data_IF_754450024310
#
_entry.id   IF_754450024310
#
_cell.length_a   1.000
_cell.length_b   1.000
_cell.length_c   1.000
_cell.angle_alpha   90.00
_cell.angle_beta   90.00
_cell.angle_gamma   90.00
#
_symmetry.space_group_name_H-M   'P 1'
#
loop_
_entity.id
_entity.type
_entity.pdbx_description
1 polymer ?
#
# COMPACT_ATOMS: atom_id res chain seq x y z
N UNK A 1 3.23 -7.95 31.94
CA UNK A 1 3.53 -6.91 31.09
C UNK A 1 4.45 -6.55 32.44
N UNK A 2 6.09 -6.13 32.22
CA UNK A 2 6.83 -5.75 33.00
C UNK A 2 5.87 -3.94 33.25
N UNK A 3 5.68 -3.53 34.36
CA UNK A 3 5.63 -2.37 34.48
C UNK A 3 6.24 -1.61 34.47
N UNK A 4 6.84 -0.56 33.63
CA UNK A 4 7.39 0.72 33.19
C UNK A 4 8.25 0.80 32.26
N UNK A 5 8.33 -0.11 30.84
CA UNK A 5 7.94 0.13 29.68
C UNK A 5 7.02 1.37 28.93
N UNK A 6 7.79 2.50 29.15
CA UNK A 6 7.62 3.54 28.10
C UNK A 6 6.86 2.21 26.90
N UNK A 7 5.15 2.60 26.37
CA UNK A 7 4.98 2.29 24.78
C UNK A 7 5.77 2.93 23.92
N UNK A 8 6.26 1.98 22.96
CA UNK A 8 7.37 2.32 21.93
C UNK A 8 6.32 3.10 20.95
N UNK A 9 5.90 3.57 20.87
CA UNK A 9 4.43 4.61 20.06
C UNK A 9 3.43 5.40 21.19
N UNK A 10 3.58 6.86 21.23
CA UNK A 10 2.83 7.58 22.29
C UNK A 10 1.37 7.09 21.59
N UNK A 11 0.54 6.82 21.12
CA UNK A 11 -1.08 6.38 20.47
C UNK A 11 -1.34 5.18 21.44
N UNK A 12 -0.37 4.34 21.33
CA UNK A 12 -0.54 2.91 22.09
C UNK A 12 -1.03 3.46 24.12
N UNK A 13 -0.02 4.55 24.34
CA UNK A 13 -0.05 4.90 25.63
C UNK A 13 -1.58 5.61 25.88
N UNK A 14 -2.24 6.16 24.56
CA UNK A 14 -3.63 6.40 24.84
C UNK A 14 -4.84 5.24 25.11
N UNK A 15 -4.21 4.27 24.77
CA UNK A 15 -5.60 2.80 24.92
C UNK A 15 -5.47 2.36 26.17
N UNK A 16 -6.85 2.51 26.90
CA UNK A 16 -6.91 2.19 28.41
C UNK A 16 -6.33 0.92 28.67
N UNK A 17 -5.51 0.18 29.19
CA UNK A 17 -5.05 -0.87 29.75
C UNK A 17 -5.92 -2.08 29.80
N UNK A 18 -7.10 -1.96 30.21
CA UNK A 18 -8.39 -2.72 30.71
C UNK A 18 -8.81 -3.11 28.91
N UNK A 19 -9.07 -2.14 27.90
CA UNK A 19 -9.40 -2.65 26.43
C UNK A 19 -8.21 -3.41 26.00
N UNK A 20 -7.16 -3.08 26.07
CA UNK A 20 -5.64 -4.46 25.72
C UNK A 20 -5.68 -5.35 26.32
N UNK A 21 -5.93 -5.62 27.65
CA UNK A 21 -6.58 -6.75 28.58
C UNK A 21 -7.94 -7.55 27.96
N UNK A 22 -8.81 -7.01 27.64
CA UNK A 22 -10.12 -7.47 26.79
C UNK A 22 -9.78 -7.97 25.44
N UNK A 23 -8.92 -7.12 24.68
CA UNK A 23 -8.63 -8.05 23.63
C UNK A 23 -8.23 -9.06 23.35
N UNK A 24 -7.02 -9.12 24.62
CA UNK A 24 -5.82 -10.04 24.92
C UNK A 24 -6.55 -11.56 25.28
N UNK A 25 -7.38 -11.45 26.22
CA UNK A 25 -8.18 -12.23 26.18
C UNK A 25 -9.77 -12.81 25.38
N UNK A 26 -10.34 -12.01 24.36
CA UNK A 26 -10.87 -12.66 23.67
C UNK A 26 -9.99 -13.26 22.50
N UNK A 27 -8.96 -12.81 21.97
CA UNK A 27 -8.09 -13.27 21.72
C UNK A 27 -7.53 -14.65 21.54
N UNK A 28 -7.11 -14.95 23.10
CA UNK A 28 -7.03 -16.27 23.78
C UNK A 28 -8.02 -17.38 23.61
N UNK A 29 -9.71 -16.62 23.59
CA UNK A 29 -10.76 -17.36 24.02
C UNK A 29 -11.04 -18.16 22.34
N UNK A 30 -10.23 -17.20 21.53
CA UNK A 30 -10.87 -17.51 19.99
C UNK A 30 -10.08 -18.89 19.67
N UNK A 31 -8.87 -19.30 19.98
CA UNK A 31 -8.28 -20.65 19.67
C UNK A 31 -9.24 -21.98 19.93
N UNK A 32 -10.31 -21.80 20.76
CA UNK A 32 -11.32 -22.53 20.77
C UNK A 32 -12.40 -22.07 19.78
N UNK A 33 -12.49 -21.62 19.44
CA UNK A 33 -13.82 -21.12 18.17
C UNK A 33 -13.77 -21.51 16.87
N UNK A 34 -14.95 -22.07 16.53
CA UNK A 34 -15.00 -21.92 15.01
C UNK A 34 -14.07 -21.51 14.33
N UNK A 35 -13.75 -22.09 13.02
CA UNK A 35 -12.94 -21.01 12.05
C UNK A 35 -13.86 -19.55 11.67
N UNK A 36 -14.65 -19.46 11.03
CA UNK A 36 -15.42 -18.55 10.24
C UNK A 36 -15.52 -17.15 11.57
N UNK A 37 -15.67 -17.96 13.07
CA UNK A 37 -16.33 -16.79 14.36
C UNK A 37 -14.66 -16.27 14.60
N UNK A 38 -13.72 -17.21 14.60
CA UNK A 38 -11.90 -16.46 14.14
C UNK A 38 -11.50 -15.27 13.34
N UNK A 39 -12.27 -15.98 12.51
CA UNK A 39 -12.04 -14.44 10.58
C UNK A 39 -13.26 -13.95 10.86
N UNK A 40 -14.21 -13.77 11.29
CA UNK A 40 -15.18 -12.33 11.26
C UNK A 40 -14.37 -11.51 12.46
N UNK A 41 -14.00 -12.01 14.18
CA UNK A 41 -13.49 -11.25 15.27
C UNK A 41 -11.98 -10.86 14.30
N UNK A 42 -11.03 -11.30 13.63
CA UNK A 42 -9.97 -10.69 13.43
C UNK A 42 -10.43 -9.51 12.69
N UNK A 43 -11.15 -10.18 11.65
CA UNK A 43 -11.43 -8.99 10.39
C UNK A 43 -12.03 -7.48 11.11
N UNK A 44 -12.50 -7.60 12.22
CA UNK A 44 -13.07 -6.62 12.68
C UNK A 44 -11.79 -6.19 13.38
N UNK A 45 -11.10 -6.39 14.16
CA UNK A 45 -10.08 -5.97 15.21
C UNK A 45 -8.87 -5.86 14.64
N UNK A 46 -8.85 -6.47 13.60
CA UNK A 46 -7.54 -5.86 12.06
C UNK A 46 -7.90 -4.53 11.14
N UNK A 47 -7.09 -3.81 11.00
CA UNK A 47 -6.52 -2.77 10.44
C UNK A 47 -5.39 -2.48 10.03
N UNK A 48 -3.93 -2.34 10.08
CA UNK A 48 -2.48 -2.35 9.60
C UNK A 48 -2.87 -2.81 8.15
N UNK A 49 -3.37 -4.21 8.08
CA UNK A 49 -3.27 -4.98 6.60
C UNK A 49 -4.35 -3.81 5.54
N UNK A 50 -5.35 -3.43 5.90
CA UNK A 50 -6.26 -2.47 5.23
C UNK A 50 -5.49 -1.12 4.81
N UNK A 51 -4.31 -0.72 6.16
CA UNK A 51 -3.62 0.58 5.42
C UNK A 51 -2.81 -0.19 4.15
N UNK A 52 -2.27 -1.21 4.59
CA UNK A 52 -1.47 -1.71 3.51
C UNK A 52 -2.00 -1.64 2.44
N UNK A 53 -3.18 -2.30 1.90
CA UNK A 53 -3.79 -2.18 0.74
C UNK A 53 -3.85 -0.81 0.28
N UNK A 54 -4.40 -0.02 1.23
CA UNK A 54 -5.00 1.72 0.50
C UNK A 54 -3.50 2.49 0.06
N UNK A 55 -2.43 2.14 0.91
CA UNK A 55 -1.16 2.46 0.31
C UNK A 55 -0.75 1.94 -1.06
N UNK A 56 -1.01 0.08 -1.46
CA UNK A 56 -0.06 -0.32 -2.58
C UNK A 56 -0.84 -0.40 -4.07
N UNK A 57 -2.72 -0.12 -3.47
CA UNK A 57 -3.25 0.25 -4.63
C UNK A 57 -3.50 1.44 -4.62
N UNK A 58 -2.28 2.06 -4.76
CA UNK A 58 -2.40 3.60 -5.56
C UNK A 58 -2.64 3.63 -7.12
N UNK A 59 -2.56 4.45 -7.65
CA UNK A 59 -2.57 5.52 -9.31
C UNK A 59 -1.54 4.45 -9.98
N UNK A 60 -0.01 4.39 -9.03
CA UNK A 60 0.46 3.89 -9.76
C UNK A 60 0.26 2.28 -9.93
N UNK A 61 0.18 1.81 -9.18
CA UNK A 61 0.08 0.45 -9.55
C UNK A 61 -1.56 0.10 -9.88
N UNK A 62 -2.51 0.81 -10.03
CA UNK A 62 -3.74 0.47 -10.84
C UNK A 62 -3.83 0.93 -12.16
N UNK A 63 -2.68 1.84 -12.73
CA UNK A 63 -2.35 2.37 -13.98
C UNK A 63 -1.78 1.31 -15.01
N UNK A 64 -0.86 0.57 -13.70
CA UNK A 64 0.16 -1.07 -13.95
C UNK A 64 -0.72 -1.69 -14.48
N UNK A 65 -2.01 -1.75 -13.94
CA UNK A 65 -2.71 -3.28 -13.85
C UNK A 65 -3.78 -2.71 -15.03
N UNK A 66 -3.78 -1.47 -15.44
CA UNK A 66 -4.71 -1.12 -16.27
C UNK A 66 -4.03 -1.42 -17.99
N UNK A 67 -2.90 -0.75 -17.32
CA UNK A 67 -2.07 -1.10 -19.10
C UNK A 67 -1.84 -2.53 -19.07
N UNK A 68 -1.45 -2.77 -18.74
CA UNK A 68 -1.13 -4.73 -18.34
C UNK A 68 -2.48 -5.49 -18.89
N UNK A 69 -3.59 -4.93 -18.34
CA UNK A 69 -4.99 -5.48 -19.01
C UNK A 69 -5.06 -5.03 -20.57
N UNK A 70 -4.78 -3.76 -20.67
CA UNK A 70 -5.13 -3.26 -22.31
C UNK A 70 -4.40 -3.66 -22.99
N UNK A 71 -2.87 -3.87 -22.72
CA UNK A 71 -1.86 -4.19 -23.55
C UNK A 71 -1.48 -5.79 -23.61
N UNK A 72 -1.88 -6.66 -22.41
CA UNK A 72 -1.45 -7.85 -22.72
C UNK A 72 -2.53 -8.79 -22.44
N UNK A 73 -4.09 -8.38 -22.39
CA UNK A 73 -5.03 -8.90 -22.01
C UNK A 73 -5.06 -9.89 -20.87
N UNK A 74 -5.47 -11.13 -20.77
CA UNK A 74 -5.64 -11.68 -19.36
C UNK A 74 -4.05 -12.49 -18.75
N UNK A 75 -3.25 -11.99 -19.96
CA UNK A 75 -1.72 -13.24 -19.74
C UNK A 75 -0.79 -12.66 -18.92
N UNK A 76 -1.30 -11.34 -18.04
CA UNK A 76 -0.01 -10.71 -17.03
C UNK A 76 -0.93 -11.05 -15.79
N UNK A 77 -2.10 -10.95 -15.51
CA UNK A 77 -2.96 -11.41 -14.24
C UNK A 77 -2.57 -12.48 -13.18
N UNK A 78 -0.99 -13.13 -13.72
CA UNK A 78 -0.35 -14.40 -12.55
C UNK A 78 0.70 -13.03 -11.63
N UNK A 79 1.08 -11.88 -12.15
CA UNK A 79 1.94 -11.03 -11.67
C UNK A 79 1.35 -10.32 -10.46
N UNK A 80 -0.17 -10.34 -10.44
CA UNK A 80 -0.67 -9.51 -9.11
C UNK A 80 -0.32 -10.58 -7.73
N UNK A 81 -0.21 -12.04 -7.74
CA UNK A 81 -0.10 -13.02 -6.68
C UNK A 81 1.37 -13.32 -6.39
N UNK A 82 1.97 -13.04 -7.53
CA UNK A 82 3.44 -13.20 -6.93
C UNK A 82 4.06 -11.98 -6.70
N UNK A 83 3.56 -10.92 -7.07
CA UNK A 83 3.99 -9.60 -6.44
C UNK A 83 3.98 -9.56 -5.17
N UNK A 84 2.57 -9.78 -4.51
CA UNK A 84 2.05 -9.54 -3.12
C UNK A 84 2.23 -10.58 -2.32
N UNK A 85 2.32 -12.46 -3.28
CA UNK A 85 2.74 -13.18 -2.14
C UNK A 85 4.35 -13.01 -1.97
N UNK A 86 5.26 -12.52 -2.82
CA UNK A 86 6.31 -12.39 -1.84
C UNK A 86 6.50 -11.50 -0.97
N UNK A 87 6.02 -10.07 -1.14
CA UNK A 87 6.15 -8.92 0.02
C UNK A 87 4.96 -9.26 1.29
N UNK A 88 4.16 -10.21 1.38
CA UNK A 88 3.27 -11.05 2.65
C UNK A 88 4.69 -11.43 3.43
N UNK A 89 6.10 -12.06 3.17
CA UNK A 89 7.10 -12.70 3.80
C UNK A 89 7.81 -11.70 4.50
N UNK A 90 7.97 -10.38 4.11
CA UNK A 90 8.59 -9.22 5.08
C UNK A 90 7.77 -8.79 5.53
N UNK A 91 6.20 -8.87 5.47
CA UNK A 91 5.26 -7.63 6.30
C UNK A 91 5.17 -9.23 7.21
N UNK A 92 5.51 -10.35 6.84
CA UNK A 92 5.05 -11.53 8.40
C UNK A 92 6.67 -11.04 9.43
N UNK A 93 7.14 -10.44 8.87
CA UNK A 93 8.63 -10.31 9.28
C UNK A 93 8.31 -9.66 10.41
N UNK A 94 7.60 -8.31 9.58
CA UNK A 94 7.41 -6.93 10.73
C UNK A 94 6.56 -6.95 11.20
N UNK A 95 5.11 -7.85 11.34
CA UNK A 95 4.69 -8.49 12.69
C UNK A 95 5.23 -9.36 13.75
N UNK A 96 6.04 -9.78 12.91
CA UNK A 96 7.39 -10.02 14.34
C UNK A 96 7.76 -9.32 15.26
N UNK A 97 8.31 -8.33 14.28
CA UNK A 97 9.04 -6.92 15.05
C UNK A 97 8.28 -6.48 16.13
N UNK A 98 6.61 -6.30 15.58
CA UNK A 98 5.75 -5.71 15.86
C UNK A 98 5.36 -6.32 17.32
N UNK A 99 4.90 -7.82 17.24
CA UNK A 99 4.34 -8.11 18.35
C UNK A 99 5.14 -8.96 19.29
N UNK A 100 5.96 -9.54 19.00
CA UNK A 100 7.08 -10.18 19.90
C UNK A 100 8.38 -9.02 20.34
N UNK A 101 8.55 -8.34 19.23
CA UNK A 101 9.68 -7.96 19.16
C UNK A 101 9.68 -6.65 20.15
N UNK A 102 8.70 -5.97 20.27
CA UNK A 102 7.54 -4.73 20.60
C UNK A 102 9.31 -3.45 20.67
N UNK A 103 9.96 -3.47 19.16
CA UNK A 103 10.97 -2.62 19.09
C UNK A 103 10.69 -1.77 17.93
N UNK A 104 11.07 -0.30 18.38
CA UNK A 104 11.63 0.47 16.81
C UNK A 104 12.41 0.35 15.97
N UNK A 105 11.87 -0.30 15.34
CA UNK A 105 12.63 -1.11 13.83
C UNK A 105 13.95 0.01 13.15
N UNK A 106 13.42 1.23 13.00
CA UNK A 106 14.47 1.74 12.58
C UNK A 106 15.33 2.64 13.64
N UNK A 107 15.30 2.89 14.77
CA UNK A 107 15.96 2.69 15.58
C UNK A 107 16.95 1.85 15.91
N UNK A 108 16.39 0.60 16.41
CA UNK A 108 17.42 -1.02 15.84
C UNK A 108 18.06 -1.45 14.86
N UNK A 109 17.39 -1.09 13.46
CA UNK A 109 18.45 -0.75 12.51
C UNK A 109 19.65 0.02 12.70
N UNK A 110 19.44 1.59 12.88
CA UNK A 110 20.53 2.45 13.07
C UNK A 110 21.54 1.99 13.73
N UNK A 111 21.13 1.14 15.28
CA UNK A 111 22.30 1.22 15.97
C UNK A 111 22.95 0.08 15.71
N UNK A 112 22.21 -1.38 14.57
CA UNK A 112 22.72 -2.51 14.24
C UNK A 112 23.60 -2.17 12.66
N UNK A 113 23.14 -1.27 11.67
CA UNK A 113 23.57 -1.37 10.67
C UNK A 113 23.66 0.19 9.90
N UNK A 114 24.00 0.95 11.36
CA UNK A 114 24.31 2.44 11.19
C UNK A 114 23.02 3.27 10.12
N UNK A 115 23.40 4.44 10.94
CA UNK A 115 22.73 5.64 10.11
C UNK A 115 22.32 5.80 8.97
N UNK A 116 23.09 5.72 8.00
CA UNK A 116 22.75 5.82 6.55
C UNK A 116 21.66 4.88 5.98
N UNK A 117 21.59 3.37 6.55
CA UNK A 117 20.96 2.14 6.06
C UNK A 117 19.45 2.38 6.79
N UNK A 118 19.16 2.86 8.23
CA UNK A 118 18.51 3.06 8.90
C UNK A 118 17.37 4.61 8.24
N UNK A 119 18.17 5.62 8.83
CA UNK A 119 17.35 6.86 8.67
C UNK A 119 17.61 7.57 7.16
N UNK A 120 18.78 7.27 6.12
CA UNK A 120 18.23 7.64 5.03
C UNK A 120 18.07 6.74 4.00
N UNK A 121 18.50 5.09 4.30
CA UNK A 121 17.51 4.50 2.79
C UNK A 121 16.02 3.92 3.38
N UNK A 122 16.22 3.75 4.76
CA UNK A 122 14.32 3.29 5.27
C UNK A 122 13.78 4.36 5.74
N UNK A 123 14.03 4.99 6.09
CA UNK A 123 13.02 6.27 6.65
C UNK A 123 13.42 7.18 5.25
N UNK A 124 14.26 8.30 5.05
CA UNK A 124 14.05 9.22 4.16
C UNK A 124 13.65 8.77 2.87
N UNK A 125 14.59 7.79 2.19
CA UNK A 125 14.31 6.99 0.46
C UNK A 125 12.98 6.40 1.00
N UNK A 126 12.99 5.44 1.38
CA UNK A 126 12.03 4.21 1.34
C UNK A 126 10.71 4.77 1.92
N UNK A 127 10.46 5.72 2.46
CA UNK A 127 8.84 6.69 2.85
C UNK A 127 8.92 7.94 2.93
N UNK A 128 9.67 8.93 3.69
CA UNK A 128 9.14 10.53 2.33
C UNK A 128 9.57 10.57 1.24
N UNK A 129 10.82 10.19 0.54
CA UNK A 129 10.47 10.75 -0.65
C UNK A 129 9.80 10.16 -1.60
N UNK A 130 9.30 8.75 -1.21
CA UNK A 130 8.02 7.99 -1.74
C UNK A 130 6.71 8.66 -1.87
N UNK A 131 6.19 9.00 -0.46
CA UNK A 131 5.18 9.47 0.12
C UNK A 131 5.35 11.02 -0.64
N UNK A 132 6.34 11.68 -0.81
CA UNK A 132 6.20 13.13 -1.29
C UNK A 132 6.01 13.25 -3.08
N UNK A 133 6.90 12.15 -3.73
CA UNK A 133 6.94 12.24 -4.82
C UNK A 133 6.06 11.55 -5.90
N UNK A 134 5.56 9.97 -5.03
CA UNK A 134 4.09 9.49 -5.85
C UNK A 134 2.55 10.12 -5.07
N UNK A 135 2.98 11.06 -4.80
CA UNK A 135 1.31 11.48 -4.37
C UNK A 135 1.03 12.87 -5.53
N UNK A 136 1.89 13.18 -6.15
CA UNK A 136 1.55 13.63 -7.74
C UNK A 136 0.92 12.72 -8.50
N UNK A 137 0.95 12.24 -8.55
CA UNK A 137 0.08 11.27 -9.04
C UNK A 137 -1.30 10.79 -8.84
N UNK A 138 -1.18 10.56 -7.52
CA UNK A 138 -2.63 10.49 -6.68
C UNK A 138 -3.37 11.51 -6.67
N UNK A 139 -3.09 12.96 -6.30
CA UNK A 139 -3.76 14.19 -6.20
C UNK A 139 -3.62 14.34 -8.25
N UNK A 140 -3.11 14.36 -9.77
CA UNK A 140 -3.49 14.47 -10.60
C UNK A 140 -4.60 13.24 -10.89
N UNK A 141 -4.53 12.17 -10.35
CA UNK A 141 -6.37 11.53 -10.26
C UNK A 141 -7.08 11.82 -9.93
N UNK A 142 -6.99 11.74 -8.33
CA UNK A 142 -8.42 12.54 -8.21
C UNK A 142 -9.25 13.67 -8.28
N UNK A 143 -8.05 14.75 -8.55
CA UNK A 143 -8.92 16.07 -9.32
C UNK A 143 -9.16 15.88 -10.70
N UNK A 144 -8.96 14.84 -11.43
CA UNK A 144 -9.54 14.56 -13.15
C UNK A 144 -10.99 13.56 -12.25
N UNK A 145 -10.66 12.64 -11.54
CA UNK A 145 -11.92 11.78 -11.02
C UNK A 145 -13.08 12.73 -10.41
N UNK A 146 -13.01 13.76 -9.83
CA UNK A 146 -13.65 14.74 -8.89
C UNK A 146 -14.52 14.90 -10.05
N UNK A 147 -14.01 15.64 -10.85
CA UNK A 147 -14.45 16.44 -12.23
C UNK A 147 -14.90 15.69 -13.10
N UNK A 148 -14.52 14.20 -12.91
CA UNK A 148 -15.50 13.11 -14.03
C UNK A 148 -16.53 12.75 -13.68
N UNK A 149 -16.62 12.61 -11.76
CA UNK A 149 -18.23 12.53 -11.42
C UNK A 149 -18.83 13.04 -11.28
N UNK A 150 -18.57 14.70 -11.35
CA UNK A 150 -19.29 15.48 -11.33
C UNK A 150 -20.17 16.14 -12.65
N UNK A 151 -19.32 15.65 -13.51
CA UNK A 151 -19.66 15.81 -15.13
C UNK A 151 -20.93 14.54 -15.00
N UNK A 152 -20.54 13.34 -15.01
CA UNK A 152 -21.27 11.67 -14.95
C UNK A 152 -22.58 11.74 -14.22
N UNK A 153 -22.47 13.16 -13.37
CA UNK A 153 -23.69 13.29 -12.21
C UNK A 153 -24.60 14.73 -12.67
N UNK A 154 -24.32 15.19 -13.74
CA UNK A 154 -24.96 16.01 -14.55
C UNK A 154 -24.52 18.21 -14.09
N UNK A 155 -23.30 18.01 -13.04
CA UNK A 155 -22.83 19.37 -12.47
C UNK A 155 -21.57 19.87 -12.70
N UNK A 156 -21.60 21.34 -13.64
CA UNK A 156 -20.01 21.49 -13.73
C UNK A 156 -19.92 22.43 -12.56
N UNK A 157 -19.04 21.70 -12.28
CA UNK A 157 -17.67 21.96 -11.46
C UNK A 157 -16.50 22.43 -11.95
N UNK A 158 -16.54 23.79 -11.42
CA UNK A 158 -15.72 24.78 -11.95
C UNK A 158 -14.09 23.78 -11.86
N UNK A 159 -13.27 23.87 -12.43
CA UNK A 159 -11.84 22.97 -12.34
C UNK A 159 -10.88 23.64 -11.38
N UNK A 160 -11.07 25.14 -11.18
CA UNK A 160 -10.34 25.97 -10.23
C UNK A 160 -10.50 25.30 -8.60
N UNK A 161 -11.55 24.28 -8.33
CA UNK A 161 -12.21 24.33 -7.46
C UNK A 161 -11.65 22.72 -6.72
N UNK A 162 -11.20 21.73 -8.47
CA UNK A 162 -10.98 20.55 -7.80
C UNK A 162 -9.67 19.95 -7.23
N UNK A 163 -8.98 21.13 -7.04
CA UNK A 163 -7.65 20.61 -6.58
C UNK A 163 -7.99 21.56 -4.84
N UNK A 164 -8.18 22.41 -4.59
CA UNK A 164 -8.34 22.45 -3.07
C UNK A 164 -9.18 21.83 -2.30
N UNK A 165 -10.26 21.14 -3.18
CA UNK A 165 -11.59 20.23 -2.53
C UNK A 165 -10.52 18.92 -2.04
N UNK A 166 -10.07 18.54 -3.21
CA UNK A 166 -9.20 16.99 -2.96
C UNK A 166 -8.33 17.24 -1.73
N UNK A 167 -7.20 18.24 -1.75
CA UNK A 167 -6.35 18.67 -0.92
C UNK A 167 -7.24 19.22 0.86
N UNK A 168 -8.20 19.59 0.34
CA UNK A 168 -8.97 20.04 1.91
C UNK A 168 -9.49 18.55 2.61
N UNK A 169 -10.23 17.87 1.48
CA UNK A 169 -10.52 16.34 2.23
C UNK A 169 -9.89 15.09 2.47
N UNK A 170 -8.56 14.92 1.83
CA UNK A 170 -7.44 14.24 2.08
C UNK A 170 -6.30 14.60 3.34
N UNK A 171 -6.17 16.13 3.28
CA UNK A 171 -6.05 16.45 4.75
C UNK A 171 -6.42 16.48 5.92
N UNK A 172 -7.68 16.82 5.80
CA UNK A 172 -9.07 16.57 6.94
C UNK A 172 -8.62 15.33 7.66
N UNK A 173 -8.98 14.26 6.63
CA UNK A 173 -8.76 13.09 7.15
C UNK A 173 -7.64 12.58 7.47
N UNK A 174 -6.34 12.77 7.17
CA UNK A 174 -4.91 12.63 7.46
C UNK A 174 -4.75 13.14 8.77
N UNK A 175 -5.32 14.24 9.12
CA UNK A 175 -4.90 15.00 10.17
C UNK A 175 -6.11 14.63 11.46
N UNK A 176 -7.15 13.86 11.09
CA UNK A 176 -7.73 13.04 11.93
C UNK A 176 -7.20 11.95 13.05
N UNK A 177 -5.99 10.95 12.00
CA UNK A 177 -5.51 9.90 12.47
C UNK A 177 -4.76 10.80 13.75
N UNK A 178 -5.06 9.49 14.82
CA UNK A 178 -4.53 9.83 16.28
C UNK A 178 -5.28 10.88 16.88
N UNK A 179 -6.06 11.52 16.48
CA UNK A 179 -6.61 12.67 17.26
C UNK A 179 -7.84 12.11 18.21
N UNK A 180 -7.51 12.35 19.48
CA UNK A 180 -8.95 11.75 20.50
C UNK A 180 -7.93 10.40 20.89
N UNK A 181 -6.74 9.98 20.50
CA UNK A 181 -6.27 8.86 20.36
C UNK A 181 -6.74 7.36 19.79
N UNK A 182 -7.60 6.58 20.37
CA UNK A 182 -7.72 5.35 19.68
C UNK A 182 -8.54 5.94 18.55
N UNK A 183 -9.92 6.41 19.02
CA UNK A 183 -11.06 6.87 18.42
C UNK A 183 -10.43 7.54 16.65
N UNK A 184 -9.31 8.24 16.70
CA UNK A 184 -8.77 8.54 15.39
C UNK A 184 -8.22 7.94 14.60
N UNK A 185 -7.60 6.83 15.09
CA UNK A 185 -6.93 5.80 14.14
C UNK A 185 -7.94 4.89 13.63
N UNK A 186 -8.63 4.57 15.16
CA UNK A 186 -10.76 3.85 14.30
C UNK A 186 -10.99 4.60 13.37
N UNK A 187 -11.50 5.78 13.17
CA UNK A 187 -11.98 6.44 12.00
C UNK A 187 -11.28 6.19 11.20
N UNK A 188 -9.97 6.55 10.65
CA UNK A 188 -8.93 6.48 9.76
C UNK A 188 -9.12 5.06 8.99
N UNK A 189 -8.66 3.95 9.55
CA UNK A 189 -9.16 2.78 9.44
C UNK A 189 -10.57 2.31 9.29
N UNK A 190 -11.46 2.84 9.29
CA UNK A 190 -12.69 2.77 9.33
C UNK A 190 -12.77 3.08 7.38
N UNK A 191 -12.57 3.95 7.62
CA UNK A 191 -12.44 5.23 6.26
C UNK A 191 -12.19 4.43 5.08
N UNK A 192 -10.60 3.57 5.70
CA UNK A 192 -10.24 2.76 4.27
C UNK A 192 -11.00 1.59 4.39
N UNK A 193 -11.04 1.20 4.97
CA UNK A 193 -12.08 -0.24 5.23
C UNK A 193 -13.11 -0.18 4.12
N UNK A 194 -13.88 1.25 4.05
CA UNK A 194 -15.20 1.28 3.70
C UNK A 194 -14.75 1.68 2.35
N UNK A 195 -13.48 2.63 1.72
CA UNK A 195 -13.02 2.87 0.84
C UNK A 195 -12.84 1.61 -0.22
N UNK A 196 -11.91 0.86 0.82
CA UNK A 196 -11.68 -0.43 0.06
C UNK A 196 -12.87 -1.37 -0.55
N UNK A 197 -13.83 -1.36 0.24
CA UNK A 197 -15.26 -1.73 0.00
C UNK A 197 -16.05 -1.13 -1.25
N UNK A 198 -15.77 -0.13 -0.86
CA UNK A 198 -16.91 0.36 -2.18
C UNK A 198 -15.87 0.08 -3.81
N UNK A 199 -14.44 0.23 -3.66
CA UNK A 199 -14.04 0.58 -4.61
C UNK A 199 -13.83 -1.47 -5.31
N UNK A 200 -13.61 -2.18 -4.58
CA UNK A 200 -14.03 -3.62 -4.61
C UNK A 200 -15.62 -4.05 -5.78
N UNK A 201 -16.70 -3.37 -4.71
CA UNK A 201 -18.27 -3.62 -5.20
C UNK A 201 -18.02 -3.13 -6.58
N UNK A 202 -17.67 -2.07 -6.64
CA UNK A 202 -17.96 -0.83 -7.87
C UNK A 202 -17.15 -1.48 -9.03
N UNK A 203 -15.93 -2.04 -8.82
CA UNK A 203 -14.95 -2.45 -9.53
C UNK A 203 -15.28 -4.07 -10.31
N UNK A 204 -16.45 -4.86 -9.35
CA UNK A 204 -16.67 -5.76 -9.79
C UNK A 204 -18.39 -5.55 -10.56
N UNK A 205 -19.13 -5.27 -10.02
CA UNK A 205 -19.84 -3.95 -10.90
C UNK A 205 -19.54 -4.21 -12.96
N UNK A 206 -18.85 -3.54 -12.74
CA UNK A 206 -17.64 -3.40 -14.21
C UNK A 206 -17.85 -4.94 -14.78
N UNK A 207 -17.43 -5.69 -14.55
CA UNK A 207 -17.22 -7.03 -14.75
C UNK A 207 -18.45 -7.80 -15.40
N UNK A 208 -19.54 -7.54 -14.86
CA UNK A 208 -20.61 -7.90 -14.79
C UNK A 208 -21.16 -7.37 -16.33
N UNK A 209 -20.53 -6.03 -16.57
CA UNK A 209 -21.37 -5.18 -17.83
C UNK A 209 -20.53 -5.35 -18.66
N UNK A 210 -19.17 -5.51 -18.66
CA UNK A 210 -18.14 -6.04 -20.02
C UNK A 210 -17.77 -7.12 -20.70
N UNK A 211 -18.37 -8.11 -19.87
CA UNK A 211 -18.52 -9.65 -20.53
C UNK A 211 -16.91 -10.56 -20.64
N UNK A 212 -16.39 -10.62 -19.21
CA UNK A 212 -15.50 -11.17 -19.21
C UNK A 212 -15.14 -12.29 -19.58
N UNK A 213 -13.88 -12.83 -20.76
CA UNK A 213 -13.47 -14.24 -20.95
C UNK A 213 -12.68 -14.81 -19.54
N UNK A 214 -13.74 -15.76 -19.09
CA UNK A 214 -13.29 -15.94 -18.02
C UNK A 214 -12.13 -17.31 -17.85
N UNK A 215 -12.46 -17.78 -19.55
CA UNK A 215 -11.44 -18.84 -19.68
C UNK A 215 -9.49 -18.32 -19.65
N UNK A 216 -9.83 -17.23 -20.68
CA UNK A 216 -8.52 -17.04 -20.59
C UNK A 216 -7.90 -15.85 -19.24
N UNK A 217 -9.18 -15.58 -18.23
CA UNK A 217 -8.73 -15.23 -17.18
C UNK A 217 -8.36 -15.80 -16.41
N UNK A 218 -8.91 -16.95 -16.20
CA UNK A 218 -8.93 -18.53 -15.23
C UNK A 218 -6.96 -18.72 -16.12
N UNK A 219 -6.67 -18.90 -17.18
CA UNK A 219 -5.29 -19.33 -17.85
C UNK A 219 -4.60 -18.22 -17.30
N UNK A 220 -4.65 -16.75 -18.11
CA UNK A 220 -3.63 -16.00 -17.48
C UNK A 220 -3.74 -15.91 -15.97
N UNK A 221 -4.28 -16.26 -14.96
CA UNK A 221 -4.03 -16.35 -13.58
C UNK A 221 -3.28 -17.17 -13.03
N UNK A 222 -3.47 -18.58 -13.75
CA UNK A 222 -2.41 -19.78 -13.64
C UNK A 222 -1.19 -20.01 -13.98
N UNK A 223 -0.96 -19.58 -15.50
CA UNK A 223 0.03 -19.86 -15.98
C UNK A 223 0.88 -18.84 -16.31
N UNK A 224 2.41 -18.58 -16.01
CA UNK A 224 3.02 -17.64 -15.86
C UNK A 224 3.46 -17.61 -17.38
N UNK A 225 3.36 -15.79 -17.80
CA UNK A 225 3.93 -15.45 -19.69
C UNK A 225 4.64 -14.02 -18.92
N UNK A 226 5.88 -13.98 -19.73
CA UNK A 226 6.56 -12.89 -19.83
C UNK A 226 6.21 -12.08 -21.20
N UNK A 227 5.84 -10.65 -20.73
CA UNK A 227 6.27 -9.81 -21.86
C UNK A 227 7.54 -9.42 -23.15
N UNK A 228 7.17 -9.72 -24.22
CA UNK A 228 8.57 -9.91 -24.65
C UNK A 228 8.88 -8.19 -25.54
N UNK A 229 9.61 -7.69 -25.46
CA UNK A 229 10.07 -6.45 -25.64
C UNK A 229 10.44 -4.95 -24.44
N UNK A 230 10.75 -3.80 -24.62
CA UNK A 230 11.21 -2.88 -23.42
C UNK A 230 10.18 -2.48 -22.95
N UNK A 231 9.23 -2.29 -23.28
CA UNK A 231 7.78 -2.23 -22.86
C UNK A 231 7.14 -3.12 -22.04
N UNK A 232 7.10 -4.02 -22.39
CA UNK A 232 6.70 -5.21 -21.56
C UNK A 232 7.44 -5.51 -20.21
N UNK A 233 8.69 -5.52 -20.49
CA UNK A 233 9.75 -5.53 -19.50
C UNK A 233 9.57 -4.21 -18.11
N UNK A 234 9.54 -3.75 -18.68
CA UNK A 234 8.44 -2.40 -17.88
C UNK A 234 7.84 -2.31 -16.83
N UNK A 235 6.64 -2.88 -17.57
CA UNK A 235 5.15 -3.11 -17.56
C UNK A 235 5.30 -4.00 -16.37
N UNK A 236 5.73 -5.11 -16.15
CA UNK A 236 6.27 -5.73 -15.70
C UNK A 236 6.76 -5.53 -14.51
N UNK A 237 8.44 -4.55 -14.00
CA UNK A 237 8.72 -4.65 -13.20
C UNK A 237 8.00 -3.45 -12.74
N UNK A 238 7.39 -2.20 -13.23
CA UNK A 238 6.12 -2.16 -12.54
C UNK A 238 4.96 -2.21 -12.11
N UNK A 239 4.76 -3.16 -11.92
CA UNK A 239 3.19 -3.84 -11.62
C UNK A 239 4.19 -4.93 -10.19
N UNK A 240 5.47 -5.59 -10.32
CA UNK A 240 6.00 -6.28 -9.41
C UNK A 240 6.47 -5.25 -8.31
N UNK A 241 7.42 -4.24 -8.35
CA UNK A 241 7.64 -3.51 -7.85
C UNK A 241 6.41 -2.65 -7.27
N UNK A 242 5.20 -2.20 -7.51
CA UNK A 242 4.28 -1.58 -6.75
C UNK A 242 3.82 -2.18 -5.66
N UNK A 243 3.76 -3.84 -5.69
CA UNK A 243 2.83 -4.18 -4.78
C UNK A 243 3.10 -3.90 -3.23
N UNK A 244 4.56 -3.94 -2.99
CA UNK A 244 4.85 -3.97 -1.29
C UNK A 244 6.41 -3.57 -1.19
N UNK A 245 6.47 -2.17 -0.82
CA UNK A 245 7.49 -2.00 -0.80
C UNK A 245 8.14 -1.69 0.98
N UNK A 246 9.15 -0.67 1.24
CA UNK A 246 9.97 -0.54 2.47
C UNK A 246 8.38 0.27 3.04
N UNK A 247 8.07 1.39 2.49
CA UNK A 247 7.15 2.51 3.21
C UNK A 247 5.49 1.29 3.94
N UNK A 248 5.28 0.12 2.94
CA UNK A 248 4.13 -0.86 3.31
C UNK A 248 4.60 -1.42 4.53
N UNK A 249 5.64 -2.28 4.73
CA UNK A 249 6.42 -2.90 5.57
C UNK A 249 6.68 -2.16 6.92
N UNK A 250 7.16 -0.81 6.92
CA UNK A 250 7.23 -0.10 8.31
C UNK A 250 5.97 0.27 8.40
N UNK A 251 4.98 0.95 7.47
CA UNK A 251 3.44 1.13 8.20
C UNK A 251 3.05 -0.05 8.34
N UNK A 252 2.95 -0.95 8.09
CA UNK A 252 2.68 -1.90 9.16
C UNK A 252 2.94 -2.00 10.17
N UNK A 253 3.92 -2.01 10.59
CA UNK A 253 4.75 -2.31 11.68
C UNK A 253 4.27 -1.63 13.02
N UNK A 254 4.05 -0.04 12.31
CA UNK A 254 3.64 1.34 13.47
C UNK A 254 2.69 1.50 13.80
N UNK A 255 1.54 1.32 12.44
CA UNK A 255 0.11 0.85 12.47
C UNK A 255 -0.39 -0.26 13.68
N UNK A 256 0.87 -1.67 13.62
CA UNK A 256 0.18 -2.39 14.74
C UNK A 256 0.68 -1.67 16.39
N UNK A 257 1.88 -0.77 16.11
CA UNK A 257 2.19 -0.11 17.48
C UNK A 257 0.96 0.47 17.79
N UNK A 258 0.86 1.29 16.97
CA UNK A 258 -0.03 2.63 17.48
C UNK A 258 -1.57 1.72 18.15
N UNK A 259 -1.68 0.39 17.85
CA UNK A 259 -2.83 -0.04 18.11
C UNK A 259 -2.73 -0.80 19.56
N UNK A 260 -1.51 -1.13 19.83
CA UNK A 260 -0.84 -1.44 21.33
C UNK A 260 -0.57 -3.01 20.83
N UNK A 261 -0.37 -4.04 19.55
CA UNK A 261 -0.24 -5.12 19.36
C UNK A 261 0.75 -5.68 20.41
N UNK A 262 0.70 -6.55 21.09
CA UNK A 262 1.65 -7.48 21.33
C UNK A 262 1.94 -9.00 21.07
N UNK A 263 2.34 -9.69 22.02
CA UNK A 263 2.51 -11.31 21.88
C UNK A 263 1.13 -12.07 21.18
N UNK A 264 0.28 -11.63 22.04
CA UNK A 264 -1.02 -12.25 22.01
C UNK A 264 -2.09 -12.16 20.55
N UNK A 265 -0.94 -10.84 19.86
CA UNK A 265 -1.25 -10.16 18.71
C UNK A 265 -1.00 -10.97 17.29
N UNK A 266 -0.10 -11.73 17.14
CA UNK A 266 0.57 -12.41 16.31
C UNK A 266 -0.27 -13.23 15.07
N UNK A 267 -1.28 -13.80 15.68
CA UNK A 267 -2.09 -14.43 14.98
C UNK A 267 -3.14 -13.06 14.20
N UNK A 268 -3.47 -12.17 14.56
CA UNK A 268 -4.73 -11.31 14.43
C UNK A 268 -3.42 -10.69 13.38
N UNK A 269 -2.57 -10.10 13.96
CA UNK A 269 -1.30 -9.63 12.58
C UNK A 269 -1.51 -9.90 11.27
N UNK A 270 -1.03 -11.32 11.24
CA UNK A 270 -1.16 -12.53 10.37
C UNK A 270 -2.06 -12.72 9.15
N UNK A 271 -3.32 -12.89 10.41
CA UNK A 271 -4.97 -12.68 9.12
C UNK A 271 -5.05 -11.26 8.88
N UNK A 272 -4.96 -10.60 9.17
CA UNK A 272 -5.00 -8.75 8.95
C UNK A 272 -4.38 -8.40 7.57
N UNK A 273 -2.68 -9.02 8.14
CA UNK A 273 -1.97 -8.87 6.54
C UNK A 273 -2.65 -9.36 5.64
N UNK A 274 -3.00 -10.82 5.51
CA UNK A 274 -3.61 -11.55 4.71
C UNK A 274 -5.14 -11.14 4.11
N UNK A 275 -5.99 -10.94 5.08
CA UNK A 275 -6.70 -10.63 4.41
C UNK A 275 -7.15 -8.56 4.33
N UNK A 276 -6.90 -8.08 5.49
CA UNK A 276 -6.76 -6.42 4.76
C UNK A 276 -5.97 -6.15 3.72
N UNK A 277 -4.68 -6.79 3.06
CA UNK A 277 -3.86 -6.40 2.07
C UNK A 277 -4.00 -7.27 1.24
N UNK A 278 -3.52 -8.45 1.48
CA UNK A 278 -3.34 -9.18 -0.15
C UNK A 278 -4.25 -9.91 -0.97
N UNK A 279 -5.88 -10.25 -0.10
CA UNK A 279 -6.82 -10.32 -0.77
C UNK A 279 -7.65 -9.35 -1.50
N UNK A 280 -7.55 -7.87 -0.76
CA UNK A 280 -7.78 -6.72 -1.52
C UNK A 280 -7.28 -6.17 -2.86
N UNK A 281 -5.81 -6.27 -2.64
CA UNK A 281 -4.94 -6.12 -3.50
C UNK A 281 -5.33 -7.20 -4.67
N UNK A 282 -5.39 -8.47 -4.80
CA UNK A 282 -5.60 -9.69 -5.75
C UNK A 282 -7.32 -9.66 -6.34
N UNK A 283 -8.32 -9.14 -5.50
CA UNK A 283 -9.10 -8.94 -6.35
C UNK A 283 -9.49 -7.83 -6.87
N UNK A 284 -9.14 -6.58 -6.10
CA UNK A 284 -8.28 -5.47 -6.59
C UNK A 284 -8.04 -5.19 -8.65
N UNK A 285 -6.87 -5.66 -8.01
CA UNK A 285 -5.92 -5.90 -9.62
C UNK A 285 -6.44 -7.20 -10.58
N UNK A 286 -7.22 -8.25 -10.10
CA UNK A 286 -8.02 -9.10 -11.07
C UNK A 286 -8.67 -8.60 -11.83
N UNK A 287 -9.78 -7.86 -11.05
CA UNK A 287 -10.95 -6.87 -11.41
C UNK A 287 -10.31 -5.86 -12.21
N UNK A 288 -9.54 -5.24 -12.55
CA UNK A 288 -8.93 -4.06 -13.04
C UNK A 288 -8.65 -4.51 -14.50
N UNK A 289 -7.40 -5.67 -14.08
CA UNK A 289 -6.35 -6.12 -15.56
C UNK A 289 -7.74 -6.86 -16.10
N UNK A 290 -8.98 -7.52 -15.61
CA UNK A 290 -9.43 -7.86 -16.08
C UNK A 290 -11.12 -7.37 -16.81
N UNK A 291 -11.34 -6.14 -16.69
CA UNK A 291 -12.26 -5.30 -17.34
C UNK A 291 -11.28 -4.58 -18.60
N UNK A 292 -9.95 -4.03 -18.29
CA UNK A 292 -9.30 -3.34 -19.43
C UNK A 292 -8.96 -4.62 -20.19
N UNK A 293 -8.82 -5.91 -19.72
CA UNK A 293 -8.60 -6.90 -21.19
C UNK A 293 -9.91 -7.27 -21.89
N UNK A 294 -11.21 -7.07 -21.25
CA UNK A 294 -12.09 -7.01 -22.18
C UNK A 294 -12.93 -6.16 -22.86
N UNK A 295 -11.92 -4.84 -22.78
CA UNK A 295 -12.84 -3.41 -23.37
C UNK A 295 -11.36 -2.52 -23.81
N UNK A 296 -10.33 -2.91 -23.42
CA UNK A 296 -9.23 -2.21 -24.74
C UNK A 296 -7.95 -2.85 -24.98
N UNK A 297 -8.18 -4.19 -24.88
CA UNK A 297 -7.23 -5.19 -25.55
C UNK A 297 -7.33 -5.29 -26.93
N UNK A 298 -6.12 -4.96 -27.78
CA UNK A 298 -6.38 -4.89 -29.50
C UNK A 298 -7.00 -3.44 -30.00
N UNK A 299 -7.18 -2.51 -28.92
CA UNK A 299 -6.82 -1.26 -29.84
C UNK A 299 -5.96 -0.59 -30.27
N UNK A 300 -5.70 -0.07 -30.93
CA UNK A 300 -4.63 0.81 -31.52
C UNK A 300 -4.03 1.61 -31.04
N UNK A 301 -4.91 2.53 -30.24
CA UNK A 301 -4.38 3.95 -29.52
C UNK A 301 -5.02 3.23 -27.96
N UNK A 302 -3.87 2.75 -27.49
CA UNK A 302 -3.69 2.81 -25.77
C UNK A 302 -3.40 3.87 -25.11
N UNK A 303 -3.88 4.55 -23.97
CA UNK A 303 -3.79 5.36 -22.89
C UNK A 303 -2.07 5.25 -22.50
N UNK A 304 -1.63 6.19 -22.03
CA UNK A 304 -0.42 5.90 -21.11
C UNK A 304 -0.75 6.31 -19.31
N UNK A 305 -1.92 7.20 -19.05
CA UNK A 305 -2.08 7.53 -17.69
C UNK A 305 -3.03 7.24 -17.33
N UNK A 306 -3.15 7.27 -16.17
CA UNK A 306 -4.52 6.71 -15.66
C UNK A 306 -5.55 7.63 -15.81
N UNK A 307 -5.35 8.84 -15.50
CA UNK A 307 -6.38 9.78 -16.23
C UNK A 307 -7.25 9.55 -17.25
N UNK A 308 -6.25 9.34 -18.54
CA UNK A 308 -6.76 9.23 -19.61
C UNK A 308 -7.32 7.48 -19.78
N UNK A 309 -6.78 6.61 -19.50
CA UNK A 309 -7.33 4.90 -18.78
C UNK A 309 -8.51 5.26 -18.85
N UNK A 310 -9.33 6.27 -17.77
CA UNK A 310 -9.92 5.82 -16.94
C UNK A 310 -11.51 7.13 -17.86
N UNK A 311 -10.94 7.91 -18.64
CA UNK A 311 -11.64 8.37 -19.76
C UNK A 311 -12.33 7.38 -20.98
N UNK A 312 -11.23 6.32 -21.38
CA UNK A 312 -11.05 6.02 -22.45
C UNK A 312 -12.19 5.00 -21.94
N UNK A 313 -12.33 4.33 -20.92
CA UNK A 313 -13.26 3.23 -20.23
C UNK A 313 -14.50 3.47 -20.17
N UNK A 314 -14.51 4.70 -19.70
CA UNK A 314 -16.41 5.36 -19.42
C UNK A 314 -17.10 5.63 -20.00
N UNK A 315 -17.03 5.59 -21.68
CA UNK A 315 -17.86 5.73 -22.70
C UNK A 315 -18.26 3.81 -23.14
N UNK A 316 -16.90 2.66 -22.79
CA UNK A 316 -17.01 1.17 -23.11
C UNK A 316 -17.70 0.98 -21.93
N UNK A 317 -18.32 1.23 -20.94
CA UNK A 317 -19.53 0.75 -19.99
C UNK A 317 -20.55 0.82 -20.14
N UNK A 318 -21.14 1.73 -21.48
CA UNK A 318 -22.41 1.72 -21.74
C UNK A 318 -23.33 2.06 -21.01
N UNK A 319 -23.77 1.80 -19.65
CA UNK A 319 -24.39 2.32 -18.88
C UNK A 319 -24.04 3.48 -17.97
N UNK A 320 -24.76 4.52 -18.06
CA UNK A 320 -24.42 5.69 -17.11
C UNK A 320 -24.20 5.01 -15.44
N UNK A 321 -24.58 3.99 -14.97
CA UNK A 321 -24.74 3.61 -13.77
C UNK A 321 -23.33 2.96 -13.74
N UNK A 322 -23.39 2.06 -14.52
CA UNK A 322 -21.66 1.38 -14.46
C UNK A 322 -20.38 2.28 -14.82
N UNK A 323 -20.76 3.34 -15.45
CA UNK A 323 -19.33 4.63 -15.68
C UNK A 323 -19.41 5.20 -14.35
N UNK A 324 -20.84 5.52 -13.68
CA UNK A 324 -20.76 6.37 -12.45
C UNK A 324 -19.59 5.77 -11.62
N UNK A 325 -20.00 4.29 -11.31
CA UNK A 325 -19.97 2.95 -9.79
C UNK A 325 -18.17 2.61 -10.50
N UNK A 326 -18.03 2.92 -11.60
CA UNK A 326 -16.23 3.03 -11.74
C UNK A 326 -15.73 4.18 -11.64
N UNK A 327 -16.30 5.20 -11.65
CA UNK A 327 -15.57 6.56 -11.04
C UNK A 327 -15.58 6.72 -9.47
N UNK A 328 -16.63 6.51 -8.74
CA UNK A 328 -16.47 6.39 -7.51
C UNK A 328 -15.59 5.32 -6.62
N UNK A 329 -15.90 3.87 -7.54
CA UNK A 329 -14.97 3.20 -7.01
C UNK A 329 -13.31 3.82 -7.16
N UNK A 330 -13.31 4.15 -8.54
CA UNK A 330 -11.31 4.46 -8.80
C UNK A 330 -11.23 6.05 -7.64
N UNK A 331 -12.43 6.94 -7.77
CA UNK A 331 -11.95 8.05 -6.72
C UNK A 331 -11.47 7.90 -5.44
N UNK A 332 -12.05 6.62 -4.55
CA UNK A 332 -11.44 6.25 -4.05
C UNK A 332 -10.23 5.35 -3.46
N UNK A 333 -9.41 4.94 -4.77
CA UNK A 333 -7.84 5.46 -4.81
C UNK A 333 -7.23 6.08 -4.29
N UNK A 334 -7.17 7.31 -5.22
CA UNK A 334 -6.22 8.37 -4.89
C UNK A 334 -6.51 8.65 -3.34
N UNK A 335 -7.73 9.02 -3.13
CA UNK A 335 -7.89 9.72 -1.63
C UNK A 335 -7.24 8.70 -0.61
N UNK A 336 -7.61 7.70 -0.57
CA UNK A 336 -7.01 6.34 0.20
C UNK A 336 -5.46 6.46 0.43
N UNK A 337 -4.75 6.31 -0.74
CA UNK A 337 -3.25 6.37 -1.18
C UNK A 337 -2.42 7.81 -0.60
N UNK A 338 -3.54 8.97 -0.69
CA UNK A 338 -2.82 10.42 0.04
C UNK A 338 -3.24 10.37 1.16
N UNK A 339 -4.38 10.06 1.86
CA UNK A 339 -3.86 9.98 3.44
C UNK A 339 -3.03 8.73 4.22
N UNK A 340 -2.81 7.39 3.62
CA UNK A 340 -1.95 6.62 3.94
C UNK A 340 -0.34 7.22 3.65
N UNK A 341 -0.56 7.61 2.69
CA UNK A 341 1.07 8.49 2.23
C UNK A 341 1.34 9.56 3.70
N UNK A 342 0.65 10.64 3.54
CA UNK A 342 0.22 11.55 4.48
C UNK A 342 0.84 11.03 5.94
N UNK A 343 0.21 9.60 6.51
CA UNK A 343 0.52 9.25 7.93
C UNK A 343 1.94 8.34 7.99
N UNK A 344 2.53 8.22 6.89
CA UNK A 344 3.20 7.34 6.36
C UNK A 344 4.78 7.79 6.37
N UNK A 345 4.24 9.34 6.15
CA UNK A 345 5.10 10.55 5.67
C UNK A 345 5.47 10.92 7.27
N UNK A 346 4.54 11.32 8.15
CA UNK A 346 5.15 12.06 9.33
C UNK A 346 5.75 10.73 10.38
N UNK A 347 4.74 9.29 10.15
CA UNK A 347 6.02 8.15 10.48
C UNK A 347 7.48 8.57 10.20
N UNK A 348 7.73 8.49 8.91
CA UNK A 348 8.59 8.76 8.50
C UNK A 348 9.67 9.62 8.81
N UNK A 349 9.47 10.76 8.79
CA UNK A 349 9.99 12.49 9.10
C UNK A 349 10.46 11.94 10.81
N UNK A 350 9.59 11.56 11.61
CA UNK A 350 9.90 11.60 12.90
C UNK A 350 10.63 10.61 13.13
N UNK A 351 11.17 8.96 11.98
CA UNK A 351 12.04 7.86 13.00
C UNK A 351 13.37 8.87 12.00
N UNK A 352 13.53 8.98 10.61
CA UNK A 352 14.42 10.19 10.40
C UNK A 352 15.27 10.72 11.10
N UNK A 353 14.15 11.83 11.80
CA UNK A 353 14.94 12.98 12.71
C UNK A 353 15.10 12.29 13.94
N UNK A 354 14.49 11.22 14.52
CA UNK A 354 14.62 10.23 15.53
C UNK A 354 13.53 11.13 16.77
N UNK A 355 12.58 11.80 16.57
CA UNK A 355 11.47 12.43 17.40
C UNK A 355 10.56 11.22 17.69
N UNK A 356 10.16 11.53 18.93
CA UNK A 356 8.81 10.78 19.07
C UNK A 356 8.03 11.20 18.77
N UNK A 357 7.01 9.79 18.02
CA UNK A 357 5.91 10.26 16.99
C UNK A 357 4.79 10.83 17.60
N UNK A 358 4.78 12.08 18.11
CA UNK A 358 3.49 13.06 19.01
C UNK A 358 2.67 13.16 17.88
N UNK A 359 1.41 12.56 17.87
CA UNK A 359 0.51 13.36 16.89
C UNK A 359 -0.02 14.74 17.25
N UNK A 360 -0.21 14.78 18.35
CA UNK A 360 -0.36 16.45 19.07
C UNK A 360 0.91 17.60 18.81
N UNK A 361 1.97 17.06 18.44
CA UNK A 361 2.92 18.16 18.20
C UNK A 361 2.40 18.95 16.59
N UNK A 362 3.12 19.95 16.25
CA UNK A 362 3.21 20.62 15.40
C UNK A 362 3.89 20.16 14.25
N UNK A 363 5.39 19.25 14.78
CA UNK A 363 5.97 18.81 13.98
C UNK A 363 5.13 17.43 12.93
N UNK A 364 4.16 16.35 13.67
CA UNK A 364 3.65 15.89 13.21
C UNK A 364 2.48 16.15 12.37
N UNK A 365 1.89 17.61 12.73
CA UNK A 365 1.05 18.33 11.70
C UNK A 365 1.75 18.57 10.56
N UNK A 366 2.69 19.17 10.36
CA UNK A 366 3.57 19.55 9.38
C UNK A 366 3.70 18.34 8.28
N UNK A 367 4.50 17.28 9.21
CA UNK A 367 4.81 16.32 8.41
C UNK A 367 4.06 15.18 7.85
N UNK A 368 2.30 15.34 8.42
CA UNK A 368 1.02 14.62 7.47
C UNK A 368 0.46 15.43 6.70
N UNK A 369 1.04 16.66 6.52
CA UNK A 369 0.91 17.73 5.51
C UNK A 369 1.49 17.75 4.11
N UNK A 370 2.92 17.41 4.45
CA UNK A 370 4.49 17.46 3.24
C UNK A 370 3.69 16.64 2.37
N UNK A 371 3.11 15.27 2.20
CA UNK A 371 2.53 15.34 1.20
C UNK A 371 1.61 15.85 -0.29
N UNK A 372 0.89 16.80 0.88
CA UNK A 372 -0.03 17.95 -0.03
C UNK A 372 0.43 18.70 -0.87
N UNK A 373 2.00 18.71 -0.84
CA UNK A 373 2.94 19.54 -2.30
C UNK A 373 2.68 18.42 -3.20
N UNK A 374 1.98 17.53 -3.58
CA UNK A 374 1.46 16.79 -4.83
C UNK A 374 0.33 17.97 -5.40
N UNK A 375 -0.37 19.31 -4.34
CA UNK A 375 -1.27 20.01 -5.09
C UNK A 375 -0.95 20.91 -6.14
N UNK A 376 0.70 20.60 -6.14
CA UNK A 376 1.37 21.46 -7.15
C UNK A 376 1.48 20.79 -8.50
N UNK A 377 1.09 19.62 -8.85
CA UNK A 377 0.79 19.38 -10.07
C UNK A 377 -0.63 20.38 -10.56
N UNK A 378 -1.35 20.94 -9.83
CA UNK A 378 -2.23 21.98 -10.66
C UNK A 378 -1.30 23.32 -11.39
N UNK A 379 -0.41 23.41 -11.50
CA UNK A 379 0.73 24.30 -11.83
C UNK A 379 1.34 24.31 -12.47
N UNK A 380 2.26 22.81 -12.31
CA UNK A 380 3.30 22.23 -13.17
C UNK A 380 3.18 21.02 -13.84
N UNK A 381 3.52 20.17 -14.89
CA UNK A 381 3.40 19.09 -15.42
C UNK A 381 3.96 17.96 -13.98
N UNK A 382 3.76 16.83 -13.99
CA UNK A 382 3.72 15.82 -13.26
C UNK A 382 6.04 15.75 -13.09
N UNK A 383 6.88 16.11 -11.76
CA UNK A 383 7.86 16.06 -12.38
C UNK A 383 8.82 14.79 -12.44
N UNK A 384 8.37 14.39 -13.76
CA UNK A 384 8.80 13.00 -13.70
C UNK A 384 10.14 12.82 -14.17
N UNK A 385 10.96 13.67 -13.91
CA UNK A 385 12.60 13.08 -13.55
C UNK A 385 12.87 12.99 -12.03
N UNK A 386 12.04 14.08 -11.42
CA UNK A 386 12.05 13.69 -9.56
C UNK A 386 10.98 12.12 -9.16
N UNK A 387 10.18 11.81 -10.03
CA UNK A 387 9.73 10.72 -9.90
C UNK A 387 10.75 9.06 -10.27
N UNK A 388 11.33 9.27 -11.33
CA UNK A 388 12.27 8.45 -12.03
C UNK A 388 13.25 7.92 -11.28
N UNK A 389 14.09 9.14 -10.84
CA UNK A 389 15.01 9.44 -9.76
C UNK A 389 14.98 9.09 -7.90
N UNK A 390 13.57 8.95 -7.81
CA UNK A 390 13.31 8.30 -6.72
C UNK A 390 13.12 6.59 -6.68
N UNK A 391 12.25 6.63 -7.70
CA UNK A 391 11.63 5.10 -8.05
C UNK A 391 13.23 4.45 -8.44
N UNK A 392 14.76 4.83 -8.94
CA UNK A 392 15.43 4.33 -8.77
C UNK A 392 16.62 4.41 -7.54
N UNK A 393 16.29 5.32 -6.86
CA UNK A 393 17.07 5.53 -5.59
C UNK A 393 16.37 4.26 -4.46
N UNK A 394 14.78 3.97 -4.79
CA UNK A 394 13.90 3.18 -4.01
C UNK A 394 14.26 1.88 -4.17
N UNK A 395 14.36 1.25 -5.39
CA UNK A 395 14.90 -0.11 -6.08
C UNK A 395 15.86 -0.36 -5.23
N UNK A 396 17.33 0.25 -5.35
CA UNK A 396 18.44 0.26 -4.49
C UNK A 396 18.11 -0.11 -3.01
N UNK A 397 17.48 0.94 -2.41
CA UNK A 397 17.01 1.18 -0.77
C UNK A 397 16.44 -0.27 -0.42
N UNK A 398 15.45 -0.69 -1.41
CA UNK A 398 14.01 -2.05 -1.27
C UNK A 398 15.35 -3.29 -0.93
N UNK A 399 16.11 -3.01 -1.84
CA UNK A 399 17.31 -4.08 -1.56
C UNK A 399 17.98 -4.30 -0.20
N UNK A 400 18.85 -2.87 0.10
CA UNK A 400 19.44 -3.01 1.06
C UNK A 400 19.31 -2.96 2.31
N UNK A 401 17.60 -2.47 2.21
CA UNK A 401 16.63 -2.42 3.16
C UNK A 401 16.40 -3.78 4.18
N UNK A 402 15.53 -5.11 2.68
CA UNK A 402 15.41 -6.28 2.95
C UNK A 402 16.27 -6.97 3.70
N UNK A 403 17.85 -6.69 3.22
CA UNK A 403 18.36 -7.27 3.83
C UNK A 403 18.86 -7.43 5.40
N UNK A 404 18.80 -5.70 5.53
CA UNK A 404 19.15 -5.35 6.74
C UNK A 404 18.30 -5.97 7.74
N UNK A 405 16.50 -5.85 7.14
CA UNK A 405 15.53 -6.10 8.28
C UNK A 405 15.58 -7.80 8.26
N UNK A 406 16.30 -8.70 7.30
CA UNK A 406 16.48 -10.43 7.03
C UNK A 406 17.16 -10.23 8.70
N UNK A 407 19.00 -9.37 8.58
CA UNK A 407 19.70 -10.03 9.68
C UNK A 407 19.30 -9.40 10.61
N UNK A 408 18.11 -8.32 10.79
CA UNK A 408 17.56 -8.23 12.16
C UNK A 408 16.89 -9.23 13.00
N UNK A 409 15.75 -9.81 11.79
CA UNK A 409 14.97 -10.99 11.93
C UNK A 409 15.89 -12.17 12.77
N UNK A 410 16.82 -12.59 12.78
CA UNK A 410 17.67 -13.89 12.80
C UNK A 410 18.26 -13.31 13.73
N UNK A 411 19.08 -12.17 14.43
CA UNK A 411 19.45 -11.52 15.10
C UNK A 411 19.45 -12.06 16.62
N UNK A 412 20.23 -12.68 17.04
CA UNK A 412 19.85 -13.05 18.59
C UNK A 412 19.78 -11.88 20.12
N UNK A 413 20.75 -10.87 19.46
CA UNK A 413 20.81 -9.80 20.39
C UNK A 413 19.59 -8.98 20.53
N UNK A 414 18.79 -8.70 19.33
CA UNK A 414 17.78 -8.12 18.46
C UNK A 414 16.65 -8.70 18.99
N UNK A 415 16.48 -9.68 18.70
CA UNK A 415 15.05 -10.55 18.76
C UNK A 415 14.70 -11.63 20.35
N UNK A 416 16.06 -12.18 20.27
CA UNK A 416 16.52 -12.92 21.58
C UNK A 416 16.07 -14.53 21.04
N UNK A 417 15.02 -14.68 22.12
CA UNK A 417 14.28 -16.33 21.83
C UNK A 417 13.08 -16.20 20.87
N UNK A 418 12.64 -14.78 20.27
CA UNK A 418 11.68 -14.61 19.62
C UNK A 418 12.31 -14.63 18.42
N UNK A 419 13.60 -14.47 17.65
CA UNK A 419 14.04 -14.46 16.79
C UNK A 419 13.56 -15.52 15.62
N UNK A 420 13.82 -15.15 14.63
CA UNK A 420 13.08 -16.65 13.18
C UNK A 420 13.94 -17.25 13.52
N UNK A 421 13.24 -18.75 13.54
CA UNK A 421 13.92 -20.02 13.52
C UNK A 421 13.09 -21.06 12.22
N UNK A 422 12.16 -20.88 11.90
CA UNK A 422 11.61 -21.47 10.72
C UNK A 422 12.09 -20.71 9.45
N UNK A 423 12.65 -22.16 9.19
CA UNK A 423 13.22 -22.09 7.44
C UNK A 423 11.91 -21.54 6.42
N UNK A 424 10.84 -21.82 6.76
CA UNK A 424 9.72 -21.58 5.51
C UNK A 424 9.56 -19.79 5.69
N UNK A 425 9.64 -19.28 6.57
CA UNK A 425 9.64 -17.88 6.95
C UNK A 425 10.99 -17.18 6.02
N UNK A 426 12.35 -17.61 6.85
CA UNK A 426 13.69 -17.37 5.95
C UNK A 426 13.58 -17.17 4.44
N UNK A 427 13.42 -18.53 4.34
CA UNK A 427 13.43 -19.11 2.46
C UNK A 427 12.26 -17.99 1.79
N UNK A 428 11.07 -17.70 2.52
CA UNK A 428 10.45 -17.03 1.50
C UNK A 428 10.51 -15.34 2.08
N UNK A 429 11.55 -15.47 2.85
CA UNK A 429 12.15 -13.68 2.70
C UNK A 429 13.60 -13.76 1.39
N UNK A 430 14.14 -14.44 1.41
CA UNK A 430 15.25 -14.81 0.67
C UNK A 430 15.01 -14.79 -0.97
N UNK A 431 13.25 -15.63 -1.01
CA UNK A 431 13.31 -15.34 -2.47
C UNK A 431 12.47 -14.05 -3.06
N UNK A 432 11.97 -13.20 -1.79
CA UNK A 432 11.46 -12.10 -1.88
C UNK A 432 12.30 -11.19 -2.28
N UNK A 433 13.99 -11.28 -1.42
CA UNK A 433 15.22 -10.52 -1.53
C UNK A 433 15.56 -10.96 -2.97
N UNK A 434 15.74 -12.23 -3.47
CA UNK A 434 15.94 -12.80 -5.42
C UNK A 434 15.47 -11.96 -6.06
N UNK A 435 13.90 -11.90 -6.25
CA UNK A 435 13.38 -11.28 -6.74
C UNK A 435 13.27 -10.05 -6.76
N UNK A 436 13.20 -9.23 -5.77
CA UNK A 436 13.85 -7.66 -5.74
C UNK A 436 15.26 -7.24 -6.45
N UNK A 437 15.81 -7.97 -6.34
CA UNK A 437 17.48 -7.81 -6.50
C UNK A 437 17.21 -8.28 -8.12
N UNK A 438 16.81 -9.30 -8.59
CA UNK A 438 15.88 -9.32 -10.07
C UNK A 438 15.50 -8.49 -10.91
N UNK A 439 14.20 -8.36 -10.12
CA UNK A 439 13.61 -6.71 -10.74
C UNK A 439 14.80 -5.33 -10.91
N UNK A 440 15.50 -5.11 -10.05
CA UNK A 440 16.40 -3.89 -9.84
C UNK A 440 17.42 -4.15 -10.92
N UNK A 441 18.17 -5.60 -11.11
CA UNK A 441 18.81 -5.69 -12.22
C UNK A 441 18.50 -5.33 -13.71
N UNK A 442 17.12 -6.35 -13.68
CA UNK A 442 16.78 -6.13 -14.91
C UNK A 442 16.40 -4.50 -15.63
N UNK A 443 15.76 -3.96 -14.33
CA UNK A 443 15.41 -2.47 -14.42
C UNK A 443 17.12 -1.27 -14.70
N UNK A 444 18.36 -1.84 -14.36
CA UNK A 444 19.66 -1.03 -14.62
C UNK A 444 19.86 -2.04 -16.22
N UNK A 445 19.70 -2.70 -16.45
CA UNK A 445 20.37 -3.46 -17.65
C UNK A 445 19.13 -3.02 -19.20
N UNK A 446 17.54 -2.75 -18.72
CA UNK A 446 17.17 -2.23 -19.74
C UNK A 446 17.48 -0.97 -19.96
N UNK A 447 17.21 0.12 -18.71
CA UNK A 447 17.83 1.60 -18.90
C UNK A 447 19.32 1.77 -19.88
N UNK A 448 20.52 0.81 -19.31
CA UNK A 448 21.23 0.79 -20.15
C UNK A 448 21.48 0.27 -21.67
N UNK A 449 20.88 -0.39 -22.22
CA UNK A 449 20.31 -0.92 -23.27
C UNK A 449 21.05 -1.92 -23.23
N UNK A 450 21.63 -2.73 -22.32
CA UNK A 450 21.93 -4.06 -22.06
C UNK A 450 21.35 -5.11 -22.40
N UNK A 451 20.01 -4.92 -22.22
CA UNK A 451 19.34 -6.21 -22.39
C UNK A 451 18.31 -6.02 -23.38
N UNK A 452 19.02 -6.87 -24.46
CA UNK A 452 17.94 -6.66 -25.86
C UNK A 452 17.24 -7.91 -26.20
#
# INVERSE_FOLDING_TARGET
MKSGLKSIYPLADQIPAEQLDREAALLRSLNTKPLHTRLLTFLQLGGPGFFGAALTLGAGTLTAAMLSGAQFGYKTLWISWVAIGSGLFMMAAMARFTTKGQLRIIEVQSKRHGFFVARILTAFVGIVCVALAFNFGQVALGTHLIESVASTAGFSFPQAWNWPLYGLITAWIALNYGRGGARGVIFVETFMKISLLIMLVCFTACLFVVGVDWSAAARGFFVPWLPRGADGIDLFIASSAAAVGVMDWMFFHYAGHAKGWGPTHEGLAKVDMFTGLALPFLLINFVVVSVFAATLFGSTNIPTSAPQLSAALVPLLGEKGAAFAFQIGFLAVPITTTVGMSIACAVGVHEMMGWDPDVKSWRWKLSILAPQIGLLAAFAPSPIFLIILIAAALSLSNNIVSWSLFLLLNDKEVLGANRSRSYFWNLGILVQITLLNGVAIMWVLNRFGLWN
#
